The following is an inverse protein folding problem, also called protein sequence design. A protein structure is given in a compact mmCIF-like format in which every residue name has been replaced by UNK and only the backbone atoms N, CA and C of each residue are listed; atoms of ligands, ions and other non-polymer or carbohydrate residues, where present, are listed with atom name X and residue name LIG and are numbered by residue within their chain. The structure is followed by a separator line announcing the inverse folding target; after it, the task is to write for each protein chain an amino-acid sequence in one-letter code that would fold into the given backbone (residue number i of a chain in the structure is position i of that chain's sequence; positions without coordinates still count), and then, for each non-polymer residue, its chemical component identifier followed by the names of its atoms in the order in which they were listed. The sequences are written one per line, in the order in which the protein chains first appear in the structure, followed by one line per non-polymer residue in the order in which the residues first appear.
data_IF_460685784432
#
_entry.id   IF_460685784432
#
_cell.length_a   1.000
_cell.length_b   1.000
_cell.length_c   1.000
_cell.angle_alpha   90.00
_cell.angle_beta   90.00
_cell.angle_gamma   90.00
#
_symmetry.space_group_name_H-M   'P 1'
#
loop_
_entity.id
_entity.type
_entity.pdbx_description
1 polymer ?
#
# COMPACT_ATOMS: atom_id res chain seq x y z
N UNK A 1 -15.88 20.06 3.41
CA UNK A 1 -16.33 18.34 3.23
C UNK A 1 -16.06 17.91 1.47
N UNK A 2 -14.93 17.72 1.43
CA UNK A 2 -14.39 17.70 -0.06
C UNK A 2 -13.60 16.28 -0.10
N UNK A 3 -13.94 15.13 -0.80
CA UNK A 3 -13.39 13.84 -1.44
C UNK A 3 -12.13 13.49 -0.73
N UNK A 4 -11.87 12.81 0.11
CA UNK A 4 -11.01 11.56 0.62
C UNK A 4 -11.11 10.61 0.18
N UNK A 5 -12.48 10.74 -0.16
CA UNK A 5 -13.09 8.91 -0.88
C UNK A 5 -11.84 8.51 -1.98
N UNK A 6 -11.11 9.60 -2.88
CA UNK A 6 -10.89 9.27 -4.10
C UNK A 6 -9.38 8.67 -4.06
N UNK A 7 -8.77 9.50 -2.77
CA UNK A 7 -7.25 9.35 -3.09
C UNK A 7 -6.47 8.11 -2.90
N UNK A 8 -7.06 7.16 -1.87
CA UNK A 8 -6.40 6.04 -1.81
C UNK A 8 -6.84 4.69 -3.06
N UNK A 9 -7.91 4.98 -3.83
CA UNK A 9 -8.25 4.59 -5.26
C UNK A 9 -7.46 4.50 -6.44
N UNK A 10 -7.15 5.91 -5.93
CA UNK A 10 -6.20 6.86 -7.33
C UNK A 10 -4.62 6.16 -6.87
N UNK A 11 -4.46 5.59 -5.58
CA UNK A 11 -2.94 5.23 -5.40
C UNK A 11 -3.13 3.99 -5.64
N UNK A 12 -3.91 3.45 -5.40
CA UNK A 12 -3.52 1.72 -5.83
C UNK A 12 -3.99 1.20 -7.12
N UNK A 13 -4.81 2.04 -7.99
CA UNK A 13 -4.99 2.24 -9.40
C UNK A 13 -3.45 2.09 -10.03
N UNK A 14 -2.72 3.25 -9.42
CA UNK A 14 -1.27 4.02 -9.84
C UNK A 14 -0.33 3.19 -9.21
N UNK A 15 -0.50 2.39 -8.46
CA UNK A 15 0.54 1.39 -8.04
C UNK A 15 0.60 -0.35 -9.08
N UNK A 16 -0.79 -0.66 -9.32
CA UNK A 16 -1.03 -1.62 -10.18
C UNK A 16 -0.69 -0.87 -11.27
N UNK A 17 -0.82 0.14 -12.30
CA UNK A 17 -0.71 0.50 -13.68
C UNK A 17 1.23 0.90 -13.65
N UNK A 18 1.45 1.32 -12.39
CA UNK A 18 2.60 0.55 -11.83
C UNK A 18 3.37 -0.32 -12.49
N UNK A 19 2.56 -1.62 -11.66
CA UNK A 19 3.04 -2.93 -11.72
C UNK A 19 3.10 -3.17 -13.06
N UNK A 20 2.08 -2.88 -13.75
CA UNK A 20 2.11 -3.69 -15.21
C UNK A 20 2.60 -2.92 -16.19
N UNK A 21 3.18 -1.76 -15.95
CA UNK A 21 3.98 -1.54 -16.62
C UNK A 21 5.90 -1.43 -16.33
N UNK A 22 5.69 -1.98 -15.14
CA UNK A 22 7.31 -3.02 -14.70
C UNK A 22 7.57 -4.49 -15.65
N UNK A 23 6.62 -5.24 -15.32
CA UNK A 23 6.22 -6.28 -15.79
C UNK A 23 6.98 -6.47 -16.91
N UNK A 24 7.36 -6.12 -18.25
CA UNK A 24 8.70 -6.03 -19.25
C UNK A 24 10.06 -6.10 -18.92
N UNK A 25 10.12 -5.52 -17.73
CA UNK A 25 11.39 -5.32 -17.60
C UNK A 25 11.66 -6.32 -15.96
N UNK A 26 10.77 -6.77 -15.36
CA UNK A 26 11.28 -7.77 -14.52
C UNK A 26 10.28 -9.01 -14.59
N UNK A 27 9.66 -9.62 -15.99
CA UNK A 27 9.66 -10.73 -16.31
C UNK A 27 10.32 -11.59 -16.40
N UNK A 28 10.29 -13.45 -15.52
CA UNK A 28 11.07 -14.37 -16.05
C UNK A 28 11.39 -14.45 -17.61
N UNK A 29 12.47 -14.89 -17.90
CA UNK A 29 12.90 -14.85 -19.55
C UNK A 29 12.20 -15.79 -19.99
N UNK A 30 11.66 -17.09 -19.30
CA UNK A 30 10.59 -18.14 -20.11
C UNK A 30 9.00 -17.30 -20.28
N UNK A 31 8.81 -16.09 -19.89
CA UNK A 31 7.75 -16.31 -19.59
C UNK A 31 6.74 -14.94 -20.52
N UNK A 32 6.00 -15.04 -21.33
CA UNK A 32 5.51 -14.56 -22.24
C UNK A 32 4.58 -13.38 -21.76
N UNK A 33 4.02 -12.33 -21.62
CA UNK A 33 3.14 -11.35 -21.59
C UNK A 33 2.05 -11.70 -22.61
N UNK A 34 0.87 -11.51 -22.45
CA UNK A 34 -0.26 -12.16 -22.89
C UNK A 34 -1.70 -11.51 -22.20
N UNK A 35 -2.76 -11.40 -22.79
CA UNK A 35 -3.32 -10.80 -22.82
C UNK A 35 -4.71 -11.82 -21.72
N UNK A 36 -4.45 -12.89 -22.65
CA UNK A 36 -5.01 -14.49 -22.29
C UNK A 36 -4.19 -14.48 -20.73
N UNK A 37 -3.43 -14.57 -20.25
CA UNK A 37 -2.32 -14.82 -19.20
C UNK A 37 -3.53 -14.10 -18.08
N UNK A 38 -3.79 -12.61 -18.12
CA UNK A 38 -4.39 -11.70 -17.51
C UNK A 38 -5.91 -12.26 -17.31
N UNK A 39 -6.99 -12.96 -17.96
CA UNK A 39 -7.89 -13.80 -18.05
C UNK A 39 -7.85 -14.80 -17.28
N UNK A 40 -6.66 -15.63 -17.18
CA UNK A 40 -6.51 -16.81 -16.68
C UNK A 40 -6.03 -16.35 -14.85
N UNK A 41 -5.60 -15.68 -15.05
CA UNK A 41 -4.51 -15.22 -13.25
C UNK A 41 -6.65 -15.02 -12.80
N UNK A 42 -6.97 -13.58 -13.42
CA UNK A 42 -8.63 -13.82 -13.18
C UNK A 42 -9.46 -14.55 -12.19
N UNK A 43 -9.64 -15.44 -13.35
CA UNK A 43 -10.24 -17.02 -13.14
C UNK A 43 -9.64 -17.94 -11.92
N UNK A 44 -8.16 -18.70 -12.58
CA UNK A 44 -7.35 -19.27 -11.39
C UNK A 44 -7.57 -18.62 -9.78
N UNK A 45 -6.72 -17.04 -9.96
CA UNK A 45 -6.86 -16.58 -8.53
C UNK A 45 -7.39 -15.69 -8.19
N UNK A 46 -8.93 -16.14 -8.49
CA UNK A 46 -10.15 -15.52 -7.88
C UNK A 46 -10.04 -14.65 -6.60
N UNK A 47 -9.82 -15.69 -5.52
CA UNK A 47 -10.05 -16.07 -4.31
C UNK A 47 -8.60 -15.04 -3.76
N UNK A 48 -7.42 -14.54 -4.71
CA UNK A 48 -6.75 -13.65 -4.07
C UNK A 48 -7.35 -12.44 -4.43
N UNK A 49 -7.93 -12.33 -5.27
CA UNK A 49 -8.68 -11.01 -6.11
C UNK A 49 -9.16 -10.46 -5.08
N UNK A 50 -10.23 -11.27 -4.39
CA UNK A 50 -11.02 -11.34 -3.38
C UNK A 50 -10.59 -10.65 -1.45
N UNK A 51 -9.40 -11.83 -1.52
CA UNK A 51 -8.96 -11.25 -0.21
C UNK A 51 -8.50 -9.68 -0.19
N UNK A 52 -8.08 -9.33 -1.91
CA UNK A 52 -6.91 -8.11 -1.78
C UNK A 52 -8.30 -6.85 -1.97
N UNK A 53 -9.19 -7.22 -2.23
CA UNK A 53 -10.27 -6.28 -2.37
C UNK A 53 -10.93 -6.18 -1.03
N UNK A 54 -11.03 -7.54 -0.40
CA UNK A 54 -11.60 -7.43 1.04
C UNK A 54 -10.80 -6.66 2.18
N UNK A 55 -9.25 -6.88 1.86
CA UNK A 55 -8.78 -6.13 2.87
C UNK A 55 -8.53 -4.60 2.29
N UNK A 56 -8.46 -4.31 1.09
CA UNK A 56 -8.90 -2.96 0.78
C UNK A 56 -10.01 -2.46 1.26
N UNK A 57 -11.12 -2.94 1.27
CA UNK A 57 -12.34 -2.40 2.28
C UNK A 57 -12.00 -2.12 3.55
N UNK A 58 -11.58 -3.24 3.76
CA UNK A 58 -11.31 -3.05 5.79
C UNK A 58 -10.80 -1.91 5.91
N UNK A 59 -8.93 -2.27 5.53
CA UNK A 59 -8.26 -0.69 5.58
C UNK A 59 -9.08 0.55 5.56
N UNK A 60 -9.52 0.75 4.39
CA UNK A 60 -10.32 2.13 4.02
C UNK A 60 -11.17 2.32 5.05
N UNK A 61 -12.37 1.46 4.89
CA UNK A 61 -13.35 1.44 6.34
C UNK A 61 -12.67 1.63 7.85
N UNK A 62 -11.36 1.27 8.54
CA UNK A 62 -10.82 1.26 9.44
C UNK A 62 -10.05 2.78 9.42
N UNK A 63 -9.57 3.38 8.63
CA UNK A 63 -8.99 4.76 7.88
C UNK A 63 -10.03 5.43 8.38
N UNK A 64 -10.95 5.73 7.92
CA UNK A 64 -12.45 6.68 8.28
C UNK A 64 -12.35 6.39 9.09
N UNK A 65 -12.85 5.38 9.88
CA UNK A 65 -13.00 5.83 11.32
C UNK A 65 -11.98 6.13 12.73
N UNK A 66 -10.59 6.14 12.19
CA UNK A 66 -9.69 6.52 13.02
C UNK A 66 -9.52 8.14 12.45
N UNK A 67 -9.74 8.33 11.17
CA UNK A 67 -9.64 10.24 11.44
C UNK A 67 -10.85 10.57 11.53
N UNK A 68 -11.97 10.02 11.69
CA UNK A 68 -13.48 10.84 12.90
C UNK A 68 -12.82 10.39 14.45
N UNK A 69 -12.04 9.17 14.74
CA UNK A 69 -11.79 9.56 15.99
C UNK A 69 -11.09 10.62 15.81
N UNK A 70 -9.95 10.48 15.94
CA UNK A 70 -8.75 10.93 15.88
C UNK A 70 -9.16 12.93 16.00
N UNK A 71 -10.41 13.37 14.83
CA UNK A 71 -10.37 14.31 15.10
C UNK A 71 -11.60 14.72 16.22
N UNK A 72 -12.39 14.06 16.55
CA UNK A 72 -13.05 14.13 17.72
C UNK A 72 -12.51 14.26 18.86
N UNK A 73 -11.21 13.15 19.36
CA UNK A 73 -10.62 13.38 20.89
C UNK A 73 -9.26 13.79 20.38
N UNK A 74 -8.58 14.44 19.26
CA UNK A 74 -7.22 15.11 19.32
C UNK A 74 -6.40 13.61 20.22
N UNK A 75 -6.93 12.62 19.96
CA UNK A 75 -5.47 11.34 20.47
C UNK A 75 -4.21 11.83 18.80
N UNK A 76 -3.63 13.10 18.55
CA UNK A 76 -2.85 13.44 18.07
C UNK A 76 -1.33 13.30 18.88
N UNK A 77 -0.51 12.11 18.50
CA UNK A 77 0.94 11.53 19.21
C UNK A 77 2.00 12.38 18.87
N UNK A 78 1.89 13.97 18.22
CA UNK A 78 2.75 14.60 17.94
C UNK A 78 3.23 15.32 19.16
N UNK A 79 2.31 15.92 20.08
CA UNK A 79 2.38 16.21 21.35
C UNK A 79 3.11 15.92 22.41
N UNK A 80 2.59 14.37 22.53
CA UNK A 80 3.21 13.40 23.19
C UNK A 80 4.67 13.23 22.97
N UNK A 81 5.07 12.69 22.49
CA UNK A 81 6.77 12.76 21.48
C UNK A 81 7.30 13.80 22.06
N UNK A 82 6.47 15.25 20.91
CA UNK A 82 7.38 16.48 21.78
C UNK A 82 7.41 16.83 23.18
N UNK A 83 6.72 16.23 23.86
CA UNK A 83 6.86 16.48 25.59
C UNK A 83 7.85 15.70 26.18
N UNK A 84 8.25 14.57 25.37
CA UNK A 84 9.15 13.77 26.06
C UNK A 84 10.25 14.08 25.45
N UNK A 85 10.82 14.39 23.54
CA UNK A 85 11.73 15.05 22.96
C UNK A 85 12.35 16.04 23.50
N UNK A 86 11.47 17.09 23.65
CA UNK A 86 11.31 18.44 23.89
C UNK A 86 11.66 19.20 22.75
N UNK A 87 12.50 20.41 23.02
CA UNK A 87 12.57 21.49 21.95
C UNK A 87 14.44 21.48 20.98
N UNK A 88 15.04 21.11 21.66
CA UNK A 88 16.11 20.16 21.42
C UNK A 88 16.15 19.44 20.44
N UNK A 89 15.70 18.33 20.10
CA UNK A 89 15.07 16.98 19.01
C UNK A 89 15.21 18.01 17.99
N UNK A 90 13.48 19.11 18.56
CA UNK A 90 12.74 19.86 17.15
C UNK A 90 13.71 20.95 16.06
N UNK A 91 14.81 21.38 17.48
CA UNK A 91 15.63 22.18 16.47
C UNK A 91 16.50 21.25 15.38
N UNK A 92 16.70 20.50 16.30
CA UNK A 92 17.67 19.48 14.88
C UNK A 92 17.03 18.19 13.90
N UNK A 93 15.37 18.49 13.83
CA UNK A 93 14.76 18.20 12.52
C UNK A 93 14.70 19.50 11.97
N UNK A 94 14.31 20.57 12.34
CA UNK A 94 14.39 21.97 11.48
C UNK A 94 15.25 22.12 10.83
N UNK A 95 16.44 22.06 11.46
CA UNK A 95 17.77 22.12 10.70
C UNK A 95 17.85 20.96 9.16
N UNK A 96 17.74 20.02 9.64
CA UNK A 96 17.50 18.86 8.46
C UNK A 96 16.08 19.19 7.66
N UNK A 97 15.25 19.89 7.89
CA UNK A 97 14.24 19.67 7.43
C UNK A 97 14.05 20.48 5.68
N UNK A 98 13.94 19.73 4.68
CA UNK A 98 13.72 19.84 3.21
C UNK A 98 12.50 19.80 2.75
N UNK A 99 11.64 20.86 2.25
CA UNK A 99 10.82 20.28 1.89
C UNK A 99 10.24 19.75 0.43
N UNK A 100 11.38 20.00 -0.23
CA UNK A 100 11.43 18.99 -1.34
C UNK A 100 11.92 17.50 -1.19
N UNK A 101 12.84 17.11 -0.22
CA UNK A 101 12.91 15.85 0.08
C UNK A 101 12.20 15.00 1.08
N UNK A 102 11.23 16.28 1.69
CA UNK A 102 9.80 15.75 2.70
C UNK A 102 8.91 15.05 1.47
N UNK A 103 9.16 16.22 0.86
CA UNK A 103 7.35 15.53 -0.49
C UNK A 103 8.36 14.42 -1.67
N UNK A 104 9.23 14.30 -1.77
CA UNK A 104 9.31 12.84 -2.46
C UNK A 104 9.87 11.73 -1.74
N UNK A 105 10.43 11.61 -0.55
CA UNK A 105 10.66 10.81 0.41
C UNK A 105 8.62 10.28 0.75
N UNK A 106 8.00 11.31 1.13
CA UNK A 106 6.45 10.51 1.45
C UNK A 106 5.91 9.93 0.33
N UNK A 107 5.94 10.35 -1.10
CA UNK A 107 5.74 9.85 -2.13
C UNK A 107 6.19 8.56 -2.44
N UNK A 108 7.89 8.56 -2.20
CA UNK A 108 8.39 7.67 -2.75
C UNK A 108 7.73 6.26 -1.19
N UNK A 109 7.74 6.66 -0.65
CA UNK A 109 7.31 5.36 1.06
C UNK A 109 5.63 4.63 0.64
N UNK A 110 4.84 5.96 0.32
CA UNK A 110 3.25 5.79 -0.15
C UNK A 110 3.64 5.25 -1.53
N UNK A 111 3.86 5.11 -2.75
CA UNK A 111 3.85 4.74 -3.25
C UNK A 111 4.59 3.25 -3.56
N UNK A 112 5.45 3.31 -2.91
CA UNK A 112 6.70 2.10 -3.22
C UNK A 112 6.16 1.00 -1.93
N UNK A 113 5.63 1.40 -0.82
CA UNK A 113 4.87 0.49 0.18
C UNK A 113 3.16 -0.60 -0.72
N UNK A 114 2.55 0.51 -1.51
CA UNK A 114 1.26 0.36 -2.09
C UNK A 114 1.74 -0.50 -3.68
N UNK A 115 3.07 -0.53 -4.03
CA UNK A 115 3.43 -1.17 -5.18
C UNK A 115 4.15 -2.76 -4.96
N UNK A 116 4.69 -2.62 -3.87
CA UNK A 116 4.74 -3.66 -2.74
C UNK A 116 4.02 -4.56 -2.75
N UNK A 117 3.29 -4.33 -2.13
CA UNK A 117 1.64 -5.14 -1.06
C UNK A 117 1.09 -5.13 -2.79
N UNK A 118 0.55 -4.76 -3.27
CA UNK A 118 -0.75 -4.99 -4.10
C UNK A 118 0.29 -5.69 -5.49
N UNK A 119 1.21 -5.19 -6.34
CA UNK A 119 1.60 -5.27 -7.45
C UNK A 119 2.52 -7.01 -7.00
N UNK A 120 2.67 -7.52 -6.06
CA UNK A 120 3.50 -8.87 -5.55
C UNK A 120 2.72 -9.61 -5.97
N UNK A 121 1.52 -9.62 -5.78
CA UNK A 121 0.39 -10.68 -5.65
C UNK A 121 0.24 -10.77 -7.14
N UNK A 122 -0.10 -9.81 -7.63
CA UNK A 122 -0.91 -9.50 -8.71
C UNK A 122 0.48 -10.47 -9.80
N UNK A 123 1.54 -10.12 -9.75
CA UNK A 123 3.00 -10.71 -10.00
C UNK A 123 3.00 -12.35 -10.20
N UNK A 124 3.22 -12.54 -8.79
CA UNK A 124 3.20 -14.08 -8.71
C UNK A 124 2.18 -15.11 -9.45
N UNK A 125 0.66 -14.29 -8.80
CA UNK A 125 -0.30 -15.01 -9.29
C UNK A 125 -0.66 -14.87 -11.45
N UNK A 126 -0.13 -13.44 -11.80
CA UNK A 126 -0.16 -13.60 -13.31
C UNK A 126 1.14 -14.81 -13.80
N UNK A 127 2.14 -15.17 -13.14
CA UNK A 127 3.65 -15.82 -13.53
C UNK A 127 2.85 -17.47 -13.14
N UNK A 128 1.59 -17.54 -12.36
CA UNK A 128 1.18 -18.82 -11.73
C UNK A 128 2.13 -19.22 -10.67
N UNK A 129 3.09 -18.65 -10.29
CA UNK A 129 3.88 -19.12 -9.11
C UNK A 129 2.81 -19.40 -7.62
N UNK A 130 1.72 -20.41 -7.42
CA UNK A 130 0.82 -20.20 -6.35
C UNK A 130 1.41 -20.19 -5.47
N UNK A 131 2.39 -20.94 -5.14
CA UNK A 131 3.13 -20.96 -3.62
C UNK A 131 3.65 -19.54 -3.15
N UNK A 132 4.46 -18.86 -4.08
CA UNK A 132 4.60 -17.97 -3.63
C UNK A 132 3.04 -16.69 -3.18
N UNK A 133 2.35 -16.96 -4.17
CA UNK A 133 1.30 -15.97 -4.23
C UNK A 133 0.26 -16.26 -3.02
N UNK A 134 0.13 -17.40 -2.61
CA UNK A 134 -0.61 -17.88 -1.84
C UNK A 134 0.13 -17.39 0.20
N UNK A 135 1.72 -17.24 -0.16
CA UNK A 135 2.23 -16.71 1.07
C UNK A 135 2.05 -15.16 1.05
N UNK A 136 2.36 -15.02 0.02
CA UNK A 136 2.39 -13.28 -0.07
C UNK A 136 0.67 -12.71 0.76
N UNK A 137 -0.08 -13.20 -0.01
CA UNK A 137 -1.62 -12.91 0.77
C UNK A 137 -1.94 -13.06 1.46
N UNK A 138 -1.36 -14.64 2.30
CA UNK A 138 -1.86 -14.77 3.61
C UNK A 138 -0.85 -13.51 4.57
N UNK A 139 0.20 -13.21 4.28
CA UNK A 139 1.16 -12.78 4.96
C UNK A 139 0.67 -11.51 4.97
N UNK A 140 0.28 -10.80 3.96
CA UNK A 140 -0.51 -9.37 3.77
C UNK A 140 -1.95 -9.50 4.66
N UNK A 141 -2.91 -10.43 4.43
CA UNK A 141 -3.92 -10.47 5.29
C UNK A 141 -3.55 -10.71 7.33
N UNK A 142 -2.38 -11.17 7.21
CA UNK A 142 -2.20 -11.91 8.39
C UNK A 142 -1.40 -9.94 8.95
N UNK A 143 -1.36 -9.35 8.31
CA UNK A 143 -0.56 -8.00 8.83
C UNK A 143 -1.91 -7.09 9.07
N UNK A 144 -2.63 -7.45 8.32
CA UNK A 144 -4.04 -6.38 7.96
C UNK A 144 -4.96 -6.88 8.96
N UNK A 145 -5.48 -8.33 9.56
CA UNK A 145 -5.73 -8.74 10.71
C UNK A 145 -5.52 -8.34 12.07
N UNK A 146 -3.87 -8.29 12.31
CA UNK A 146 -2.99 -8.31 13.84
C UNK A 146 -3.28 -7.05 13.96
N UNK A 147 -3.38 -6.03 12.64
CA UNK A 147 -3.22 -4.66 13.17
C UNK A 147 -4.43 -3.59 13.39
N UNK A 148 -5.40 -4.40 13.39
CA UNK A 148 -6.69 -3.98 13.88
C UNK A 148 -7.29 -4.90 15.38
#
# INVERSE_FOLDING_TARGET
MIEVEGVYLTWLISALAIGVAIMPLVKPPWARISISGFVDFIRRYWLHVLILFSIYNAKDFLDQIDRIIMANTGLDMTPWIFAIEGSMVLSIQEMFLNPTLTFLLTHFYVVGFMVICYVSIFYFAYFDDRWMSDRITLTIFWVYLLAV
#
